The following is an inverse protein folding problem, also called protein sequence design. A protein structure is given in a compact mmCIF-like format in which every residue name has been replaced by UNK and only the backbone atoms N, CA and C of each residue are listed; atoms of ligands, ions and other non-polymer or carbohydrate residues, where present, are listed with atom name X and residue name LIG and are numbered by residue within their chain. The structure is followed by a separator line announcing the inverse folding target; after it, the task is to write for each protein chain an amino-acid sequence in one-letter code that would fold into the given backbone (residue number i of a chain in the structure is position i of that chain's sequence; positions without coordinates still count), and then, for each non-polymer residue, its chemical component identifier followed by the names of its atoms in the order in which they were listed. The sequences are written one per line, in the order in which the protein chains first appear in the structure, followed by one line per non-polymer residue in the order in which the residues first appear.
data_IF_891708552446
#
_entry.id   IF_891708552446
#
_cell.length_a   1.000
_cell.length_b   1.000
_cell.length_c   1.000
_cell.angle_alpha   90.00
_cell.angle_beta   90.00
_cell.angle_gamma   90.00
#
_symmetry.space_group_name_H-M   'P 1'
#
loop_
_entity.id
_entity.type
_entity.pdbx_description
1 polymer ?
#
# COMPACT_ATOMS: atom_id res chain seq x y z
N UNK A 1 -13.95 6.32 2.79
CA UNK A 1 -12.50 6.32 1.79
C UNK A 1 -12.19 4.60 1.88
N UNK A 2 -11.78 4.02 0.17
CA UNK A 2 -11.27 2.78 0.17
C UNK A 2 -9.43 3.30 0.21
N UNK A 3 -9.36 2.37 1.10
CA UNK A 3 -7.52 2.17 1.05
C UNK A 3 -7.21 0.98 0.60
N UNK A 4 -6.81 1.15 -0.45
CA UNK A 4 -6.20 -0.12 -1.47
C UNK A 4 -4.53 -0.71 -1.20
N UNK A 5 -4.12 -2.05 -0.78
CA UNK A 5 -3.16 -2.55 -0.45
C UNK A 5 -2.97 -3.49 -1.71
N UNK A 6 -1.92 -2.96 -2.49
CA UNK A 6 -1.42 -3.51 -3.58
C UNK A 6 -0.31 -4.38 -3.75
N UNK A 7 -0.57 -6.17 -3.97
CA UNK A 7 1.02 -6.44 -4.44
C UNK A 7 1.46 -6.34 -5.78
N UNK A 8 2.58 -6.19 -5.99
CA UNK A 8 3.05 -5.74 -7.33
C UNK A 8 2.92 -7.03 -8.37
N UNK A 9 1.92 -7.75 -8.34
CA UNK A 9 2.09 -8.80 -9.69
C UNK A 9 0.77 -8.27 -10.71
N UNK A 10 0.73 -8.69 -11.70
CA UNK A 10 -0.25 -8.55 -12.81
C UNK A 10 -1.35 -8.80 -12.45
N UNK A 11 -1.71 -9.70 -11.42
CA UNK A 11 -2.78 -10.11 -10.95
C UNK A 11 -3.13 -8.67 -10.07
N UNK A 12 -2.37 -8.68 -9.13
CA UNK A 12 -2.56 -7.26 -8.38
C UNK A 12 -2.66 -5.79 -8.72
N UNK A 13 -2.00 -5.67 -9.83
CA UNK A 13 -2.29 -4.52 -11.11
C UNK A 13 -4.28 -4.70 -11.85
N UNK A 14 -4.15 -5.96 -11.91
CA UNK A 14 -5.55 -5.78 -12.37
C UNK A 14 -7.10 -5.94 -11.62
N UNK A 15 -6.65 -6.41 -10.37
CA UNK A 15 -7.49 -6.62 -8.91
C UNK A 15 -7.98 -5.15 -9.02
N UNK A 16 -6.75 -3.95 -8.40
CA UNK A 16 -6.50 -2.69 -8.34
C UNK A 16 -7.35 -2.10 -9.36
N UNK A 17 -7.16 -2.28 -10.35
CA UNK A 17 -8.04 -1.82 -11.47
C UNK A 17 -9.32 -1.26 -11.49
N UNK A 18 -10.18 -3.01 -10.91
CA UNK A 18 -10.91 -3.56 -10.69
C UNK A 18 -11.72 -2.60 -9.91
N UNK A 19 -11.59 -2.92 -8.52
CA UNK A 19 -11.70 -1.63 -7.31
C UNK A 19 -11.44 -0.62 -7.52
N UNK A 20 -10.66 0.50 -8.09
CA UNK A 20 -10.60 1.51 -8.34
C UNK A 20 -11.86 1.80 -9.62
N UNK A 21 -12.62 1.04 -10.25
CA UNK A 21 -13.37 1.01 -11.47
C UNK A 21 -14.63 0.99 -10.04
N UNK A 22 -15.05 0.31 -9.25
CA UNK A 22 -15.81 0.03 -8.76
C UNK A 22 -16.25 1.03 -7.64
N UNK A 23 -15.31 1.81 -6.96
CA UNK A 23 -15.17 2.59 -6.30
C UNK A 23 -15.55 3.79 -6.78
N UNK A 24 -14.88 4.45 -7.43
CA UNK A 24 -15.64 5.49 -8.44
C UNK A 24 -16.70 5.49 -9.02
N UNK A 25 -17.76 4.47 -8.85
CA UNK A 25 -19.08 4.73 -9.26
C UNK A 25 -19.83 5.21 -7.77
N UNK A 26 -19.76 5.02 -6.53
CA UNK A 26 -19.39 5.33 -5.42
C UNK A 26 -19.70 6.92 -4.84
N UNK A 27 -18.41 7.53 -5.98
CA UNK A 27 -17.87 8.88 -5.48
C UNK A 27 -16.89 8.50 -4.37
N UNK A 28 -16.26 8.25 -3.83
CA UNK A 28 -15.68 7.64 -2.72
C UNK A 28 -14.14 7.72 -2.81
N UNK A 29 -13.46 8.44 -2.03
CA UNK A 29 -12.49 8.98 -2.11
C UNK A 29 -11.26 7.74 -2.36
N UNK A 30 -10.17 7.50 -3.16
CA UNK A 30 -9.36 6.51 -3.07
C UNK A 30 -7.89 6.64 -2.70
N UNK A 31 -7.42 5.85 -1.72
CA UNK A 31 -5.91 5.74 -1.90
C UNK A 31 -5.24 4.34 -1.88
N UNK A 32 -4.35 4.21 -1.89
CA UNK A 32 -3.37 3.21 -2.15
C UNK A 32 -2.57 2.46 -1.70
N UNK A 33 -1.62 1.82 -1.47
CA UNK A 33 -0.20 1.26 -1.04
C UNK A 33 0.19 0.04 -1.63
N UNK A 34 1.52 0.31 -2.08
CA UNK A 34 2.19 -0.98 -2.03
C UNK A 34 2.67 -1.62 -1.43
N UNK A 35 2.18 -2.87 -1.02
CA UNK A 35 3.00 -3.75 -0.24
C UNK A 35 4.43 -5.10 -0.71
N UNK A 36 5.24 -5.27 -0.57
CA UNK A 36 6.78 -5.52 -0.99
C UNK A 36 6.67 -4.92 -2.32
N UNK A 37 7.15 -3.86 -2.35
CA UNK A 37 7.82 -3.12 -3.63
C UNK A 37 8.60 -3.70 -4.51
N UNK A 38 9.84 -4.48 -3.65
CA UNK A 38 10.89 -5.44 -4.02
C UNK A 38 10.71 -6.11 -4.57
N UNK A 39 9.00 -7.05 -4.25
CA UNK A 39 9.19 -8.25 -5.06
C UNK A 39 8.89 -8.08 -6.69
N UNK A 40 8.73 -7.19 -6.91
CA UNK A 40 8.81 -6.98 -8.56
C UNK A 40 8.67 -5.61 -8.64
N UNK A 41 9.87 -4.75 -9.18
CA UNK A 41 9.77 -3.44 -9.09
C UNK A 41 9.51 -2.34 -10.59
N UNK A 42 9.69 -3.48 -11.47
CA UNK A 42 8.80 -3.27 -12.69
C UNK A 42 6.93 -2.79 -12.42
N UNK A 43 6.46 -3.84 -11.85
CA UNK A 43 4.83 -3.92 -11.61
C UNK A 43 4.78 -3.05 -10.78
N UNK A 44 5.41 -2.28 -9.86
CA UNK A 44 5.89 -1.43 -8.71
C UNK A 44 5.87 -0.59 -9.57
N UNK A 45 6.45 -0.40 -10.60
CA UNK A 45 6.82 1.44 -11.61
C UNK A 45 5.15 1.10 -12.01
N UNK A 46 4.61 0.12 -12.76
CA UNK A 46 3.20 0.39 -13.45
C UNK A 46 1.48 0.83 -12.88
N UNK A 47 2.48 0.59 -10.86
CA UNK A 47 1.36 0.44 -10.22
C UNK A 47 1.01 2.17 -9.66
N UNK A 48 2.05 2.24 -9.71
CA UNK A 48 2.43 4.33 -9.54
C UNK A 48 2.17 5.03 -10.51
N UNK A 49 2.53 4.54 -11.70
CA UNK A 49 1.98 5.38 -13.07
C UNK A 49 0.72 5.23 -12.75
N UNK A 50 0.10 4.33 -13.13
CA UNK A 50 -1.44 4.03 -12.78
C UNK A 50 -2.19 5.05 -12.04
N UNK A 51 -1.67 5.19 -10.48
CA UNK A 51 -2.26 5.72 -9.76
C UNK A 51 -1.77 7.18 -9.99
N UNK A 52 -0.96 7.85 -10.42
CA UNK A 52 -0.64 8.99 -10.97
C UNK A 52 -1.63 9.88 -12.64
N UNK A 53 -1.60 8.82 -13.11
CA UNK A 53 -2.30 8.81 -14.18
C UNK A 53 -4.42 8.82 -13.77
N UNK A 54 -4.54 8.32 -12.83
CA UNK A 54 -5.68 8.25 -12.28
C UNK A 54 -6.19 9.21 -11.27
N UNK A 55 -5.36 9.94 -10.49
CA UNK A 55 -5.30 10.76 -9.54
C UNK A 55 -5.54 10.15 -8.11
N UNK A 56 -5.00 8.86 -8.41
CA UNK A 56 -5.09 8.16 -6.85
C UNK A 56 -4.02 8.53 -5.95
N UNK A 57 -4.06 8.68 -5.06
CA UNK A 57 -3.05 9.31 -3.95
C UNK A 57 -2.45 7.73 -3.29
N UNK A 58 -1.13 7.63 -3.62
CA UNK A 58 -0.49 6.71 -3.02
C UNK A 58 0.29 7.02 -1.76
N UNK A 59 0.19 6.67 -0.80
CA UNK A 59 0.06 6.66 0.53
C UNK A 59 1.78 6.61 0.76
N UNK A 60 2.07 5.37 0.27
CA UNK A 60 3.41 4.46 0.57
C UNK A 60 3.67 3.46 -0.17
N UNK A 61 4.79 2.95 -0.07
CA UNK A 61 5.55 1.47 -0.87
C UNK A 61 5.67 0.37 0.73
N UNK A 62 5.95 -0.52 0.79
CA UNK A 62 6.44 -1.29 2.02
C UNK A 62 6.96 -2.10 1.74
N UNK A 63 8.40 -1.98 1.79
CA UNK A 63 8.98 -2.63 1.51
C UNK A 63 9.40 -4.54 1.97
N UNK A 64 9.84 -5.20 1.59
CA UNK A 64 9.63 -7.07 2.02
C UNK A 64 10.61 -6.73 2.96
N UNK A 65 10.64 -7.21 4.40
CA UNK A 65 11.50 -7.39 5.18
C UNK A 65 11.72 -8.62 6.01
N UNK A 66 13.08 -9.56 5.76
CA UNK A 66 12.76 -10.81 6.98
C UNK A 66 12.32 -10.93 8.13
N UNK A 67 12.43 -9.41 8.72
CA UNK A 67 12.43 -9.10 10.21
C UNK A 67 10.43 -9.44 10.61
N UNK A 68 9.60 -9.61 9.16
CA UNK A 68 8.42 -9.52 9.57
C UNK A 68 8.25 -11.20 9.93
N UNK A 69 8.76 -12.10 9.20
CA UNK A 69 8.84 -13.26 9.54
C UNK A 69 9.18 -13.47 10.69
N UNK A 70 10.65 -13.42 11.35
CA UNK A 70 10.74 -13.40 12.86
C UNK A 70 9.88 -12.46 13.86
N UNK A 71 9.48 -11.66 13.39
CA UNK A 71 8.42 -11.11 14.63
C UNK A 71 7.46 -11.82 14.61
N UNK A 72 6.73 -12.37 13.77
CA UNK A 72 5.51 -13.29 13.78
C UNK A 72 6.03 -14.52 14.72
N UNK A 73 7.05 -15.39 13.81
CA UNK A 73 7.55 -16.33 14.84
C UNK A 73 7.69 -15.84 16.40
N UNK A 74 7.99 -14.85 16.87
CA UNK A 74 8.45 -14.24 18.19
C UNK A 74 6.66 -13.96 19.01
N UNK A 75 5.83 -13.86 18.36
CA UNK A 75 4.39 -13.23 18.42
C UNK A 75 4.55 -11.84 18.32
N UNK A 76 4.93 -11.21 18.41
CA UNK A 76 5.24 -9.79 17.61
C UNK A 76 4.85 -9.31 16.34
N UNK A 77 4.11 -7.99 16.69
CA UNK A 77 3.58 -7.33 15.36
C UNK A 77 4.98 -6.60 14.55
N UNK A 78 4.92 -6.57 13.59
CA UNK A 78 6.20 -5.80 13.01
C UNK A 78 6.50 -4.09 13.07
N UNK A 79 5.54 -3.71 13.72
CA UNK A 79 5.76 -2.66 14.00
C UNK A 79 6.38 -2.43 15.87
N UNK A 80 6.41 -3.73 16.65
CA UNK A 80 6.92 -4.09 17.56
C UNK A 80 8.81 -4.28 17.93
N UNK A 81 9.22 -4.45 16.46
CA UNK A 81 10.41 -4.79 16.02
C UNK A 81 10.45 -3.52 15.58
N UNK A 82 12.44 -3.28 15.76
CA UNK A 82 12.76 -2.25 15.12
C UNK A 82 13.18 -2.49 13.31
N UNK A 83 12.55 -2.15 12.90
CA UNK A 83 12.66 -3.00 11.28
C UNK A 83 12.31 -2.13 10.00
N UNK A 84 12.92 -1.86 8.65
CA UNK A 84 12.45 -1.33 7.84
C UNK A 84 10.93 -1.14 7.90
N UNK A 85 10.19 -2.60 7.09
CA UNK A 85 8.82 -2.69 6.60
C UNK A 85 8.35 -1.99 7.88
N UNK A 86 8.50 -2.12 9.33
CA UNK A 86 7.72 -1.86 10.46
C UNK A 86 7.63 -0.26 10.41
N UNK A 87 8.71 0.46 10.22
CA UNK A 87 9.32 1.90 10.35
C UNK A 87 8.15 2.53 8.72
N UNK A 88 8.45 1.48 7.95
CA UNK A 88 6.98 2.61 6.44
C UNK A 88 5.51 2.19 6.56
N UNK A 89 5.56 1.17 7.80
CA UNK A 89 4.00 1.00 7.87
C UNK A 89 3.37 2.41 9.07
N UNK A 90 4.54 2.57 9.76
CA UNK A 90 3.85 3.73 10.43
C UNK A 90 4.04 4.52 9.79
N UNK A 91 4.75 4.87 8.82
CA UNK A 91 4.29 6.28 7.71
C UNK A 91 3.36 6.53 7.42
N UNK A 92 3.10 5.75 6.83
CA UNK A 92 2.34 5.01 5.76
C UNK A 92 0.45 5.33 6.61
N UNK A 93 0.74 4.52 8.08
CA UNK A 93 -0.52 5.10 9.40
C UNK A 93 -0.43 6.24 9.38
N UNK A 94 0.23 7.34 9.68
CA UNK A 94 0.18 8.72 9.92
C UNK A 94 0.02 9.41 8.97
N UNK A 95 0.45 8.83 7.58
CA UNK A 95 -0.10 9.61 5.93
C UNK A 95 -1.51 9.34 5.62
N UNK A 96 -2.13 8.20 5.97
CA UNK A 96 -3.25 7.50 5.99
C UNK A 96 -4.29 8.76 6.76
N UNK A 97 -4.04 8.58 8.37
CA UNK A 97 -4.96 9.88 9.37
C UNK A 97 -5.11 10.99 8.71
N UNK A 98 -3.54 11.47 8.65
CA UNK A 98 -3.86 12.98 7.44
C UNK A 98 -4.23 13.17 6.50
N UNK A 99 -4.43 11.97 5.50
CA UNK A 99 -5.20 12.15 4.74
C UNK A 99 -6.92 12.12 4.88
N UNK A 100 -7.33 11.32 5.49
CA UNK A 100 -8.29 10.75 6.21
C UNK A 100 -9.06 11.77 6.93
N UNK A 101 -8.43 12.84 7.86
CA UNK A 101 -8.55 14.25 8.29
C UNK A 101 -8.58 15.40 7.52
N UNK A 102 -8.59 15.39 6.33
CA UNK A 102 -8.26 16.36 5.13
C UNK A 102 -9.29 16.20 3.93
N UNK A 103 -9.88 15.34 4.36
CA UNK A 103 -11.73 14.90 3.36
C UNK A 103 -12.53 15.28 4.15
#
# INVERSE_FOLDING_TARGET
MVLIVAEPSLSGLSDMKRIITTARKFETPIAAIVNRLDSNLDITNLIEKYCRDEGILLLGKIPYDKQVIKAVNDGLTIVDVDCLAGREVEKVYFKTIEYLYSL
#
